data_IF_604755631941
#
_entry.id   IF_604755631941
#
_cell.length_a   1.000
_cell.length_b   1.000
_cell.length_c   1.000
_cell.angle_alpha   90.00
_cell.angle_beta   90.00
_cell.angle_gamma   90.00
#
_symmetry.space_group_name_H-M   'P 1'
#
loop_
_entity.id
_entity.type
_entity.pdbx_description
1 polymer ?
#
# COMPACT_ATOMS: atom_id res chain seq x y z
N UNK A 1 -9.04 -12.35 12.67
CA UNK A 1 -8.05 -11.56 12.93
C UNK A 1 -8.79 -10.10 12.86
N UNK A 2 -8.76 -9.44 13.79
CA UNK A 2 -9.49 -8.09 14.23
C UNK A 2 -8.58 -7.17 14.54
N UNK A 3 -8.62 -6.09 13.22
CA UNK A 3 -8.53 -4.70 13.47
C UNK A 3 -9.24 -3.81 13.08
N UNK A 4 -8.90 -2.96 14.12
CA UNK A 4 -10.39 -1.92 14.25
C UNK A 4 -10.02 -0.77 13.31
N UNK A 5 -11.48 -1.12 12.44
CA UNK A 5 -11.60 0.03 11.38
C UNK A 5 -11.49 -0.90 9.89
N UNK A 6 -10.49 -1.83 10.05
CA UNK A 6 -9.72 -2.69 8.82
C UNK A 6 -11.02 -3.22 8.09
N UNK A 7 -11.49 -2.90 7.23
CA UNK A 7 -12.54 -3.05 6.17
C UNK A 7 -12.13 -4.20 5.33
N UNK A 8 -12.27 -5.41 4.59
CA UNK A 8 -11.37 -6.13 3.71
C UNK A 8 -12.20 -5.76 2.49
N UNK A 9 -11.90 -5.14 1.61
CA UNK A 9 -12.81 -4.95 0.22
C UNK A 9 -11.90 -5.30 -1.24
N UNK A 10 -11.62 -6.80 -1.47
CA UNK A 10 -10.35 -6.67 -2.22
C UNK A 10 -11.25 -6.21 -3.78
N UNK A 11 -9.84 -6.04 -4.68
CA UNK A 11 -10.19 -5.16 -6.28
C UNK A 11 -9.17 -6.51 -6.98
N UNK A 12 -9.55 -7.28 -7.70
CA UNK A 12 -8.90 -7.93 -8.68
C UNK A 12 -8.52 -7.34 -10.18
N UNK A 13 -7.48 -6.90 -10.23
CA UNK A 13 -6.78 -6.63 -12.03
C UNK A 13 -6.74 -5.18 -11.90
N UNK A 14 -6.06 -4.51 -12.39
CA UNK A 14 -5.60 -3.39 -12.64
C UNK A 14 -6.88 -1.80 -12.76
N UNK A 15 -7.90 -2.23 -13.21
CA UNK A 15 -9.16 -1.37 -13.83
C UNK A 15 -10.15 -1.41 -13.03
N UNK A 16 -9.87 -2.42 -11.83
CA UNK A 16 -11.16 -2.18 -10.80
C UNK A 16 -10.15 -1.17 -9.67
N UNK A 17 -8.93 -1.95 -9.32
CA UNK A 17 -8.26 -0.89 -8.86
C UNK A 17 -8.36 0.52 -8.90
N UNK A 18 -7.92 0.77 -10.54
CA UNK A 18 -7.73 1.99 -10.78
C UNK A 18 -9.37 3.05 -10.56
N UNK A 19 -10.47 2.16 -11.28
CA UNK A 19 -11.49 3.29 -11.07
C UNK A 19 -11.95 3.33 -9.75
N UNK A 20 -11.83 2.51 -8.62
CA UNK A 20 -11.89 2.64 -6.97
C UNK A 20 -10.55 3.88 -6.53
N UNK A 21 -9.72 3.26 -6.68
CA UNK A 21 -8.45 3.98 -6.06
C UNK A 21 -7.71 4.94 -6.61
N UNK A 22 -7.49 4.96 -8.17
CA UNK A 22 -6.42 6.13 -9.25
C UNK A 22 -6.32 7.26 -8.39
N UNK A 23 -7.61 8.31 -8.57
CA UNK A 23 -7.86 9.58 -8.56
C UNK A 23 -7.61 9.83 -6.71
N UNK A 24 -7.89 8.78 -5.85
CA UNK A 24 -7.41 9.22 -4.60
C UNK A 24 -6.00 8.81 -4.12
N UNK A 25 -5.23 7.76 -4.74
CA UNK A 25 -3.89 7.51 -4.72
C UNK A 25 -2.99 8.63 -5.84
N UNK A 26 -3.58 9.81 -6.59
CA UNK A 26 -3.22 10.43 -7.55
C UNK A 26 -3.02 12.26 -6.28
N UNK A 27 -4.28 12.30 -5.24
CA UNK A 27 -4.00 13.01 -4.31
C UNK A 27 -3.43 13.30 -3.40
N UNK A 28 -3.03 12.25 -3.87
CA UNK A 28 -1.43 12.12 -2.16
C UNK A 28 -0.05 12.59 -2.79
N UNK A 29 0.09 12.94 -3.80
CA UNK A 29 1.22 13.78 -4.78
C UNK A 29 1.55 15.33 -4.21
N UNK A 30 2.51 15.63 -3.88
CA UNK A 30 3.28 17.03 -2.98
C UNK A 30 2.47 16.97 -1.49
N UNK A 31 2.26 15.78 -1.28
CA UNK A 31 1.65 15.50 0.58
C UNK A 31 3.24 14.75 0.83
N UNK A 32 3.54 14.92 2.45
CA UNK A 32 4.49 14.19 3.24
C UNK A 32 4.57 12.89 3.65
N UNK A 33 5.10 12.02 3.54
CA UNK A 33 4.25 10.69 4.59
C UNK A 33 5.26 11.31 5.80
N UNK A 34 3.90 11.38 7.11
CA UNK A 34 4.45 11.71 8.17
C UNK A 34 4.34 10.82 9.55
N UNK A 35 4.25 9.28 8.97
CA UNK A 35 4.25 8.36 9.41
C UNK A 35 3.66 6.90 9.35
N UNK A 36 3.82 5.98 9.53
CA UNK A 36 3.26 4.83 9.20
C UNK A 36 2.84 3.60 10.21
N UNK A 37 2.57 2.57 10.41
CA UNK A 37 2.29 1.51 11.32
C UNK A 37 2.41 0.47 10.20
N UNK A 38 2.91 -0.74 10.71
CA UNK A 38 2.69 -2.26 10.55
C UNK A 38 2.30 -2.96 11.71
N UNK A 39 1.94 -4.32 11.16
CA UNK A 39 1.93 -4.95 12.36
C UNK A 39 2.90 -6.07 12.71
N UNK A 40 3.42 -6.57 13.81
CA UNK A 40 4.50 -6.81 14.38
C UNK A 40 4.57 -8.09 15.21
N UNK A 41 4.86 -9.25 15.12
CA UNK A 41 4.87 -10.17 16.53
C UNK A 41 5.86 -9.91 17.42
N UNK A 42 5.34 -9.37 18.74
CA UNK A 42 6.11 -9.01 19.95
C UNK A 42 6.83 -9.90 20.73
N UNK A 43 7.29 -10.95 20.53
CA UNK A 43 7.85 -11.84 20.51
C UNK A 43 9.65 -11.59 20.00
N UNK A 44 9.30 -11.74 18.61
CA UNK A 44 10.47 -12.05 17.94
C UNK A 44 10.78 -10.66 16.84
N UNK A 45 9.84 -9.13 17.28
CA UNK A 45 9.75 -8.44 16.18
C UNK A 45 9.74 -8.71 14.84
N UNK A 46 9.52 -9.86 14.34
CA UNK A 46 9.11 -10.38 12.76
C UNK A 46 7.56 -9.51 12.38
N UNK A 47 7.73 -9.13 10.94
CA UNK A 47 6.87 -8.08 10.33
C UNK A 47 5.49 -9.09 10.18
N UNK A 48 4.63 -9.37 10.15
CA UNK A 48 3.17 -9.92 10.14
C UNK A 48 2.83 -9.34 9.15
N UNK A 49 3.00 -9.78 7.91
CA UNK A 49 3.16 -9.09 6.23
C UNK A 49 1.20 -9.49 5.72
N UNK A 50 0.62 -10.25 6.55
CA UNK A 50 -0.55 -10.58 6.26
C UNK A 50 -1.62 -9.68 7.05
N UNK A 51 -0.81 -8.33 7.56
CA UNK A 51 -1.49 -7.44 7.89
C UNK A 51 -1.97 -6.20 7.18
N UNK A 52 -2.11 -4.97 6.98
CA UNK A 52 -2.47 -3.87 5.90
C UNK A 52 -1.18 -3.10 6.44
N UNK A 53 -0.44 -2.29 5.35
CA UNK A 53 0.43 -1.25 5.79
C UNK A 53 -0.26 -0.38 5.77
N UNK A 54 -0.20 0.48 6.95
CA UNK A 54 -0.62 1.46 7.28
C UNK A 54 0.24 2.95 6.99
N UNK A 55 0.27 3.84 6.06
CA UNK A 55 0.84 5.20 5.28
C UNK A 55 -0.08 6.09 5.50
N UNK A 56 0.53 7.16 6.22
CA UNK A 56 -0.04 8.52 6.56
C UNK A 56 1.34 9.72 5.90
N UNK A 57 -0.01 10.22 4.79
CA UNK A 57 0.09 11.85 4.27
C UNK A 57 -0.55 12.87 4.71
N UNK A 58 0.03 13.67 5.50
CA UNK A 58 -0.58 14.75 6.27
C UNK A 58 -1.80 14.50 6.30
N UNK A 59 -1.98 13.71 7.99
CA UNK A 59 -2.83 13.80 7.89
C UNK A 59 -4.38 12.48 7.54
N UNK A 60 -3.61 12.16 6.28
CA UNK A 60 -4.51 11.02 5.49
C UNK A 60 -3.79 9.87 5.60
N UNK A 61 -4.67 8.44 5.88
CA UNK A 61 -4.05 7.06 5.49
C UNK A 61 -4.18 6.78 3.91
N UNK A 62 -3.37 5.86 3.68
CA UNK A 62 -3.85 4.92 2.79
C UNK A 62 -3.42 3.95 3.62
N UNK A 63 -4.20 2.60 3.45
CA UNK A 63 -3.99 1.46 3.92
C UNK A 63 -4.43 -0.16 3.09
N UNK A 64 -2.92 -0.09 2.39
CA UNK A 64 -2.74 -1.55 1.17
C UNK A 64 -2.69 -2.35 2.32
N UNK A 65 -3.61 -3.43 1.57
CA UNK A 65 -3.14 -5.06 1.92
C UNK A 65 -3.55 -5.91 0.63
N UNK A 66 -2.56 -6.39 0.48
CA UNK A 66 -2.69 -7.64 -0.77
C UNK A 66 -3.33 -9.13 0.34
N UNK A 67 -4.11 -10.08 -0.16
CA UNK A 67 -4.39 -11.05 0.15
C UNK A 67 -4.48 -12.04 -1.07
N UNK A 68 -4.96 -12.95 -1.16
CA UNK A 68 -4.71 -13.66 -2.02
C UNK A 68 -4.06 -13.14 -3.82
N UNK A 69 -3.13 -14.44 -4.27
CA UNK A 69 -2.49 -14.38 -5.59
C UNK A 69 -2.93 -12.91 -6.14
N UNK A 70 -3.99 -12.23 -6.12
CA UNK A 70 -4.83 -11.48 -7.25
C UNK A 70 -5.08 -9.98 -6.87
N UNK A 71 -5.53 -10.71 -5.30
CA UNK A 71 -6.17 -9.86 -4.62
C UNK A 71 -5.65 -8.53 -4.10
N UNK A 72 -6.06 -7.38 -4.51
CA UNK A 72 -5.76 -5.88 -3.41
C UNK A 72 -6.84 -4.74 -3.51
N UNK A 73 -6.71 -5.01 -1.80
CA UNK A 73 -7.74 -4.22 -1.26
C UNK A 73 -6.89 -2.64 -0.59
N UNK A 74 -7.84 -1.35 -0.69
CA UNK A 74 -6.95 -0.57 -0.58
C UNK A 74 -8.05 0.17 0.27
N UNK A 75 -7.94 0.68 1.61
CA UNK A 75 -8.25 1.27 2.60
C UNK A 75 -8.06 2.91 2.93
N UNK A 76 -9.27 3.90 3.42
CA UNK A 76 -8.70 5.03 3.60
C UNK A 76 -9.04 5.49 4.83
N UNK A 77 -8.35 6.50 5.80
CA UNK A 77 -8.43 6.76 7.00
C UNK A 77 -9.42 6.17 7.85
N UNK A 78 -9.66 4.83 7.60
CA UNK A 78 -10.45 3.77 8.69
C UNK A 78 -9.71 3.04 9.98
N UNK A 79 -8.70 2.65 9.45
CA UNK A 79 -7.67 1.65 10.52
C UNK A 79 -7.43 2.64 11.90
N UNK A 80 -7.77 2.29 13.21
CA UNK A 80 -7.55 2.74 14.43
C UNK A 80 -5.99 2.12 14.83
N UNK A 81 -5.01 2.22 14.11
CA UNK A 81 -3.72 2.01 14.99
C UNK A 81 -3.09 2.11 16.56
N UNK A 82 -4.09 2.64 17.13
CA UNK A 82 -3.87 3.13 18.44
C UNK A 82 -4.90 1.60 19.18
N UNK A 83 -5.77 1.04 18.49
CA UNK A 83 -5.99 0.15 19.15
C UNK A 83 -5.54 -1.16 19.21
N UNK A 84 -6.14 -2.45 20.00
CA UNK A 84 -5.28 -3.70 19.67
C UNK A 84 -5.21 -4.07 18.54
N UNK A 85 -4.52 -5.34 17.99
CA UNK A 85 -4.86 -5.97 17.36
C UNK A 85 -5.83 -7.45 18.00
N UNK A 86 -6.29 -7.97 18.15
CA UNK A 86 -7.24 -9.14 18.08
C UNK A 86 -7.06 -10.07 17.63
N UNK A 87 -8.11 -11.33 18.21
CA UNK A 87 -8.47 -12.32 17.13
C UNK A 87 -7.39 -13.34 16.98
N UNK A 88 -6.07 -13.44 17.74
CA UNK A 88 -4.83 -14.06 17.90
C UNK A 88 -5.08 -14.59 19.05
N UNK A 89 -5.96 -14.35 20.06
CA UNK A 89 -5.43 -15.56 21.13
C UNK A 89 -5.47 -16.66 21.51
N UNK A 90 -5.49 -17.16 20.38
CA UNK A 90 -5.53 -18.95 20.46
C UNK A 90 -3.71 -19.07 19.61
N UNK A 91 -2.72 -18.14 19.17
CA UNK A 91 -1.52 -18.06 18.90
C UNK A 91 -0.59 -17.99 20.60
N UNK A 92 0.19 -18.84 19.84
CA UNK A 92 1.99 -18.18 21.09
C UNK A 92 2.16 -16.63 20.68
N UNK A 93 1.92 -16.07 19.74
CA UNK A 93 2.48 -14.87 19.31
C UNK A 93 1.60 -13.87 19.25
N UNK A 94 1.64 -12.32 19.60
CA UNK A 94 1.00 -10.84 20.17
C UNK A 94 1.09 -10.14 18.83
N UNK A 95 0.22 -9.99 17.76
CA UNK A 95 0.39 -8.98 17.50
C UNK A 95 0.44 -7.52 17.57
N UNK A 96 1.04 -6.90 17.46
CA UNK A 96 1.11 -5.40 17.90
C UNK A 96 1.24 -4.14 16.94
N UNK A 97 0.64 -3.28 16.56
CA UNK A 97 1.24 -2.24 15.86
C UNK A 97 2.30 -1.32 16.47
N UNK A 98 3.40 -1.25 15.04
CA UNK A 98 4.65 -0.63 15.10
C UNK A 98 4.75 -0.09 14.25
N UNK A 99 5.82 1.08 14.55
CA UNK A 99 6.05 2.32 13.39
C UNK A 99 7.45 2.08 13.41
N UNK A 100 8.05 1.15 12.97
CA UNK A 100 9.14 0.64 12.73
C UNK A 100 10.06 -0.51 11.47
N UNK A 101 10.12 -0.23 10.72
CA UNK A 101 10.31 -1.17 9.39
C UNK A 101 11.55 -0.24 8.76
N UNK A 102 12.48 -1.21 8.55
CA UNK A 102 14.01 -0.67 7.79
C UNK A 102 13.19 -0.19 6.05
N UNK A 103 12.27 -0.34 5.69
CA UNK A 103 12.21 -0.11 4.55
C UNK A 103 11.48 1.04 4.36
N UNK A 104 10.84 2.02 5.66
CA UNK A 104 9.95 2.92 5.62
C UNK A 104 10.42 3.54 6.50
N UNK A 105 11.65 3.77 7.50
CA UNK A 105 11.94 4.90 8.61
C UNK A 105 12.50 5.77 8.07
N UNK A 106 13.69 5.75 6.89
CA UNK A 106 14.31 6.40 6.18
C UNK A 106 13.30 7.68 5.21
N UNK A 107 12.22 7.70 5.48
CA UNK A 107 11.12 8.03 4.19
C UNK A 107 9.96 8.51 4.83
N UNK A 108 9.90 8.76 6.17
CA UNK A 108 9.14 9.69 7.31
C UNK A 108 10.02 11.11 6.93
N UNK A 109 9.22 12.18 6.42
CA UNK A 109 9.54 13.14 6.45
C UNK A 109 9.88 13.80 4.94
N UNK A 110 9.46 12.54 4.11
CA UNK A 110 10.04 13.02 2.88
C UNK A 110 8.72 13.19 2.05
N UNK A 111 8.67 13.73 1.15
CA UNK A 111 7.79 14.48 0.02
C UNK A 111 6.83 13.36 -0.91
N UNK A 112 5.93 13.19 -1.33
CA UNK A 112 5.50 12.19 -2.05
C UNK A 112 5.27 12.87 -3.38
N UNK A 113 6.35 12.67 -4.73
CA UNK A 113 5.95 13.35 -5.65
C UNK A 113 4.83 12.65 -6.54
N UNK A 114 4.94 11.19 -6.89
CA UNK A 114 3.82 10.49 -7.58
C UNK A 114 3.43 9.22 -6.71
N UNK A 115 2.57 8.93 -6.98
CA UNK A 115 2.06 7.32 -7.08
C UNK A 115 1.71 6.63 -8.28
N UNK A 116 1.86 5.14 -8.56
CA UNK A 116 1.47 4.55 -9.83
C UNK A 116 1.02 3.16 -9.66
N UNK A 117 0.18 2.99 -9.94
CA UNK A 117 -0.08 1.05 -10.47
C UNK A 117 0.60 0.95 -11.13
N UNK A 118 1.07 -0.89 -10.65
CA UNK A 118 2.09 -1.35 -11.16
C UNK A 118 1.23 -2.53 -11.66
N UNK A 119 0.96 -3.32 -13.03
CA UNK A 119 0.80 -4.53 -13.54
C UNK A 119 1.93 -5.07 -13.44
N UNK A 120 1.55 -6.46 -13.19
CA UNK A 120 2.87 -7.30 -13.56
C UNK A 120 2.66 -7.99 -14.67
N UNK A 121 3.42 -7.82 -15.75
CA UNK A 121 3.31 -8.48 -17.11
C UNK A 121 4.99 -9.61 -17.49
N UNK A 122 4.47 -10.89 -16.79
CA UNK A 122 5.51 -11.63 -17.05
C UNK A 122 5.45 -12.28 -18.35
N UNK A 123 6.72 -12.22 -18.12
CA UNK A 123 7.04 -13.18 -19.96
C UNK A 123 7.05 -15.01 -20.05
N UNK A 124 6.96 -15.65 -19.07
CA UNK A 124 6.35 -16.78 -18.87
C UNK A 124 4.71 -16.88 -18.59
N UNK A 125 3.90 -17.28 -19.50
CA UNK A 125 2.15 -17.34 -19.95
C UNK A 125 1.71 -18.23 -18.60
N UNK A 126 2.11 -19.46 -17.97
CA UNK A 126 2.23 -19.83 -16.75
C UNK A 126 2.59 -19.40 -15.41
N UNK A 127 3.03 -17.92 -15.88
CA UNK A 127 3.24 -17.05 -14.38
C UNK A 127 1.35 -16.72 -13.72
N UNK A 128 0.79 -18.04 -13.02
CA UNK A 128 -0.28 -17.12 -12.14
C UNK A 128 -0.29 -16.14 -11.46
N UNK A 129 0.88 -15.19 -11.06
CA UNK A 129 0.72 -14.05 -10.46
C UNK A 129 0.77 -12.57 -12.08
N UNK A 130 0.57 -13.17 -13.49
CA UNK A 130 0.06 -12.34 -14.60
C UNK A 130 -1.50 -11.52 -13.90
N UNK A 131 -0.89 -10.08 -13.91
CA UNK A 131 -2.27 -9.04 -14.14
C UNK A 131 -2.07 -8.52 -12.57
N UNK A 132 -1.25 -8.99 -11.44
CA UNK A 132 -1.79 -8.72 -10.09
C UNK A 132 -1.15 -6.96 -10.12
N UNK A 133 -1.97 -6.60 -9.29
CA UNK A 133 -1.63 -4.66 -9.09
C UNK A 133 -0.92 -4.62 -8.07
N UNK A 134 0.20 -3.60 -7.80
CA UNK A 134 0.98 -2.98 -7.29
C UNK A 134 0.83 -1.66 -7.10
N UNK A 135 1.31 -0.82 -5.74
CA UNK A 135 1.32 -0.11 -5.47
C UNK A 135 2.97 1.12 -5.62
N UNK A 136 3.14 1.76 -6.24
CA UNK A 136 4.43 2.75 -5.87
C UNK A 136 4.43 3.85 -5.69
N UNK A 137 5.10 4.13 -4.41
CA UNK A 137 5.28 5.48 -4.16
C UNK A 137 6.14 6.13 -4.81
N UNK A 138 6.39 7.09 -4.96
CA UNK A 138 7.72 7.76 -5.59
C UNK A 138 7.84 9.18 -5.16
N UNK A 139 9.04 9.33 -3.98
CA UNK A 139 9.34 10.45 -3.39
C UNK A 139 10.25 11.53 -3.93
N UNK A 140 10.04 12.85 -3.50
CA UNK A 140 11.07 13.76 -4.20
C UNK A 140 12.81 13.13 -3.63
N UNK A 141 13.76 13.68 -4.26
CA UNK A 141 15.06 13.17 -4.11
C UNK A 141 15.24 11.42 -4.79
N UNK A 142 14.30 10.60 -5.40
CA UNK A 142 14.49 9.40 -6.10
C UNK A 142 13.97 8.31 -5.14
N UNK A 143 13.97 8.53 -4.35
CA UNK A 143 13.32 7.12 -3.54
C UNK A 143 12.41 6.51 -4.16
N UNK A 144 12.06 5.27 -4.46
CA UNK A 144 10.44 4.30 -4.43
C UNK A 144 10.24 3.54 -3.82
N UNK A 145 9.01 3.76 -3.17
CA UNK A 145 8.52 2.37 -2.26
C UNK A 145 7.10 1.80 -3.20
N UNK A 146 7.67 0.52 -3.38
CA UNK A 146 6.30 -0.35 -3.76
C UNK A 146 5.86 -1.73 -2.78
N UNK A 147 4.24 -1.57 -2.68
CA UNK A 147 3.73 -2.67 -2.12
C UNK A 147 2.88 -3.49 -2.79
N UNK A 148 3.74 -4.64 -3.00
CA UNK A 148 3.30 -5.81 -3.74
C UNK A 148 3.12 -7.04 -3.47
N UNK A 149 2.77 -7.71 -4.01
CA UNK A 149 1.99 -9.22 -3.83
C UNK A 149 3.37 -9.90 -3.42
N UNK A 150 3.43 -10.74 -2.21
CA UNK A 150 4.64 -11.61 -1.48
C UNK A 150 3.99 -13.00 -1.56
N UNK A 151 3.11 -13.59 -2.44
CA UNK A 151 2.66 -14.72 -2.19
C UNK A 151 1.35 -15.03 -1.16
N UNK A 152 0.36 -14.06 -1.46
CA UNK A 152 -1.04 -14.02 -0.49
C UNK A 152 -0.59 -12.68 0.65
N UNK A 153 0.48 -12.06 0.74
CA UNK A 153 0.87 -11.26 1.87
C UNK A 153 1.18 -9.99 1.11
N UNK A 154 1.64 -8.72 2.33
CA UNK A 154 2.47 -7.94 1.71
C UNK A 154 3.83 -8.07 1.03
N UNK A 155 4.56 -7.62 0.26
CA UNK A 155 5.73 -7.17 -0.11
C UNK A 155 6.09 -5.37 0.36
N UNK A 156 7.23 -5.25 0.97
CA UNK A 156 7.57 -3.72 0.41
C UNK A 156 8.55 -4.25 -0.29
N UNK A 157 9.32 -3.26 -1.23
CA UNK A 157 10.33 -2.93 -2.11
C UNK A 157 10.71 -1.89 -2.12
N UNK A 158 11.94 -1.76 -2.50
CA UNK A 158 12.94 -0.03 -2.72
C UNK A 158 13.01 -0.27 -4.05
N UNK A 159 13.76 0.96 -4.22
CA UNK A 159 14.57 1.44 -5.46
C UNK A 159 14.05 0.78 -6.98
N UNK A 160 14.53 1.15 -8.29
CA UNK A 160 13.98 0.40 -9.30
C UNK A 160 13.05 -0.99 -9.51
N UNK A 161 11.76 -0.82 -9.96
CA UNK A 161 11.22 -1.72 -10.26
C UNK A 161 11.54 -2.64 -11.20
N UNK A 162 11.08 -3.86 -11.05
CA UNK A 162 11.77 -5.45 -12.10
C UNK A 162 10.63 -4.48 -13.31
N UNK A 163 11.45 -4.40 -14.57
CA UNK A 163 11.16 -4.26 -15.91
C UNK A 163 9.94 -4.85 -16.15
N UNK A 164 9.51 -6.20 -15.43
CA UNK A 164 8.36 -6.68 -15.67
C UNK A 164 7.02 -6.47 -15.33
N UNK A 165 7.32 -5.38 -14.88
CA UNK A 165 6.06 -4.24 -14.32
C UNK A 165 5.59 -3.51 -15.46
N UNK A 166 4.12 -2.71 -15.77
CA UNK A 166 3.45 -2.36 -16.54
C UNK A 166 3.55 -0.91 -16.17
N UNK A 167 3.82 0.08 -15.58
CA UNK A 167 3.96 1.18 -15.29
C UNK A 167 2.96 2.02 -15.62
N UNK A 168 1.80 2.30 -14.49
CA UNK A 168 0.12 3.28 -15.23
C UNK A 168 0.31 4.63 -13.85
N UNK A 169 0.90 5.44 -14.18
CA UNK A 169 0.53 6.69 -13.57
C UNK A 169 -0.55 6.80 -12.57
N UNK A 170 -0.37 7.67 -11.72
CA UNK A 170 -1.88 8.29 -11.25
C UNK A 170 -2.06 9.33 -12.24
N UNK A 171 -3.53 9.71 -12.88
CA UNK A 171 -3.48 10.97 -13.66
C UNK A 171 -4.62 11.57 -12.22
N UNK A 172 -4.06 12.73 -12.02
CA UNK A 172 -4.35 13.28 -10.83
C UNK A 172 -6.38 14.37 -12.24
N UNK A 173 -6.62 14.95 -11.47
CA UNK A 173 -8.38 14.93 -12.12
C UNK A 173 -7.92 16.33 -12.78
N UNK A 174 -8.34 16.15 -13.85
CA UNK A 174 -8.63 17.21 -14.82
C UNK A 174 -8.95 18.48 -14.04
N UNK A 175 -8.42 19.45 -14.10
CA UNK A 175 -8.90 20.61 -13.72
C UNK A 175 -9.83 21.02 -14.16
N UNK A 176 -11.10 21.11 -13.30
CA UNK A 176 -12.35 21.89 -14.21
C UNK A 176 -11.40 23.15 -14.53
N UNK A 177 -11.92 23.52 -15.99
CA UNK A 177 -11.71 24.55 -16.11
C UNK A 177 -12.82 25.38 -15.68
N UNK A 178 -12.43 26.06 -14.74
CA UNK A 178 -13.58 27.43 -14.61
C UNK A 178 -13.79 28.33 -15.91
N UNK A 179 -15.08 27.92 -15.92
CA UNK A 179 -15.86 28.85 -16.86
C UNK A 179 -15.80 29.87 -16.35
N UNK A 180 -14.96 30.88 -17.20
CA UNK A 180 -15.18 32.46 -16.70
C UNK A 180 -16.30 32.95 -17.78
N UNK A 181 -17.06 33.22 -17.04
CA UNK A 181 -18.08 34.23 -17.62
C UNK A 181 -17.19 35.96 -17.68
#
# INVERSE_FOLDING_TARGET
MGIKGFDRAPLVGLDAVRAAHGARLAQLAGRRLTGFAVVRFAEDDEWFADCPVVLEFDGRQVEPCHWKLDELSIGWDTIDTSAPVTGWEWSEHTPVWSRRHELLDDLVGRELHATALLEWRPTDPRDTAAGTVAIEFAFTGGDRLRIVNGLDENRLERGPADPRYLRHPGRAPLGGRAAGS
#
